data_IF_542964544197
#
_entry.id   IF_542964544197
#
_cell.length_a   1.000
_cell.length_b   1.000
_cell.length_c   1.000
_cell.angle_alpha   90.00
_cell.angle_beta   90.00
_cell.angle_gamma   90.00
#
_symmetry.space_group_name_H-M   'P 1'
#
loop_
_entity.id
_entity.type
_entity.pdbx_description
1 polymer ?
#
# COMPACT_ATOMS: atom_id res chain seq x y z
N UNK A 1 -9.67 6.35 -21.83
CA UNK A 1 -10.28 6.38 -20.71
C UNK A 1 -10.20 5.44 -19.52
N UNK A 2 -9.23 5.34 -19.22
CA UNK A 2 -8.59 4.32 -18.46
C UNK A 2 -8.87 4.28 -16.80
N UNK A 3 -10.27 4.00 -16.67
CA UNK A 3 -10.65 3.65 -15.49
C UNK A 3 -9.96 2.37 -15.17
N UNK A 4 -9.04 2.98 -13.70
CA UNK A 4 -8.38 2.35 -12.84
C UNK A 4 -9.29 1.87 -11.67
N UNK A 5 -9.77 0.65 -12.25
CA UNK A 5 -10.60 -0.38 -10.94
C UNK A 5 -9.33 -0.61 -9.41
N UNK A 6 -9.88 0.14 -8.40
CA UNK A 6 -8.95 0.01 -7.00
C UNK A 6 -10.12 -0.92 -6.43
N UNK A 7 -9.71 -2.00 -6.30
CA UNK A 7 -10.42 -3.17 -5.36
C UNK A 7 -10.26 -2.54 -3.59
N UNK A 8 -11.48 -2.79 -3.24
CA UNK A 8 -11.46 -2.90 -2.19
C UNK A 8 -10.73 -3.28 -0.87
N UNK A 9 -9.68 -3.85 -1.55
CA UNK A 9 -8.42 -4.15 -0.73
C UNK A 9 -7.27 -3.31 -1.07
N UNK A 10 -7.40 -2.72 -2.11
CA UNK A 10 -6.27 -1.69 -2.38
C UNK A 10 -6.80 -0.27 -1.86
N UNK A 11 -7.95 -0.26 -1.86
CA UNK A 11 -8.61 1.18 -1.10
C UNK A 11 -8.68 1.26 0.68
N UNK A 12 -8.39 0.34 0.74
CA UNK A 12 -7.82 0.33 2.40
C UNK A 12 -6.81 0.64 2.63
N UNK A 13 -5.73 0.04 1.75
CA UNK A 13 -4.37 0.17 1.55
C UNK A 13 -4.13 1.69 1.49
N UNK A 14 -4.76 2.23 0.41
CA UNK A 14 -4.37 3.73 0.43
C UNK A 14 -5.12 4.70 1.15
N UNK A 15 -6.37 4.00 2.10
CA UNK A 15 -6.63 5.28 3.86
C UNK A 15 -5.46 4.87 4.14
N UNK A 16 -4.65 4.13 4.61
CA UNK A 16 -3.69 3.75 5.63
C UNK A 16 -2.84 4.79 5.38
N UNK A 17 -2.03 5.07 3.77
CA UNK A 17 -1.16 5.51 3.55
C UNK A 17 -1.93 7.14 3.97
N UNK A 18 -2.64 7.28 3.35
CA UNK A 18 -3.08 8.72 3.65
C UNK A 18 -3.04 9.30 4.59
N UNK A 19 -3.24 8.43 5.66
CA UNK A 19 -3.45 8.76 7.41
C UNK A 19 -2.16 8.52 7.93
N UNK A 20 -0.67 7.85 7.36
CA UNK A 20 0.50 7.67 7.82
C UNK A 20 1.19 8.77 7.25
N UNK A 21 0.91 9.27 6.04
CA UNK A 21 1.92 10.18 5.29
C UNK A 21 3.36 9.68 4.93
N UNK A 22 4.24 10.14 4.43
CA UNK A 22 5.62 9.54 4.33
C UNK A 22 5.61 8.53 5.28
N UNK A 23 6.28 7.37 4.89
CA UNK A 23 6.25 6.00 5.95
C UNK A 23 7.23 4.92 5.22
N UNK A 24 8.18 4.08 5.94
CA UNK A 24 8.93 3.20 5.05
C UNK A 24 7.89 1.94 4.73
N UNK A 25 8.12 1.08 3.78
CA UNK A 25 6.91 -0.16 3.90
C UNK A 25 6.99 -1.10 5.05
N UNK A 26 8.03 -1.04 5.70
CA UNK A 26 8.07 -1.73 6.83
C UNK A 26 7.01 -1.32 7.70
N UNK A 27 6.69 0.07 8.04
CA UNK A 27 5.59 0.32 8.85
C UNK A 27 4.34 0.42 8.37
N UNK A 28 4.28 0.82 6.90
CA UNK A 28 2.99 0.53 6.42
C UNK A 28 2.39 -1.05 6.37
N UNK A 29 3.16 -1.81 6.17
CA UNK A 29 2.90 -3.80 6.69
C UNK A 29 2.69 -3.32 8.02
N UNK A 30 3.14 -3.05 8.95
CA UNK A 30 3.06 -3.61 10.31
C UNK A 30 1.39 -2.65 10.81
N UNK A 31 1.01 -1.47 10.24
CA UNK A 31 -0.15 -0.42 10.38
C UNK A 31 -1.24 -1.59 9.72
N UNK A 32 -0.76 -2.03 8.64
CA UNK A 32 -1.73 -2.84 8.11
C UNK A 32 -1.99 -4.33 8.52
N UNK A 33 -1.22 -4.95 8.94
CA UNK A 33 -1.32 -6.40 9.67
C UNK A 33 -2.10 -6.43 11.11
N UNK A 34 -1.92 -4.90 11.98
CA UNK A 34 -2.46 -4.44 12.78
C UNK A 34 -3.91 -4.12 12.59
N UNK A 35 -4.21 -3.81 11.39
CA UNK A 35 -5.51 -3.36 11.45
C UNK A 35 -6.65 -3.93 9.96
N UNK A 36 -5.81 -4.97 10.15
CA UNK A 36 -6.45 -6.17 8.80
C UNK A 36 -6.08 -7.33 9.33
N UNK A 37 -6.70 -8.62 9.28
CA UNK A 37 -6.52 -10.04 8.80
C UNK A 37 -5.28 -10.13 7.52
N UNK A 38 -4.75 -9.74 7.11
CA UNK A 38 -4.04 -10.25 6.28
C UNK A 38 -2.58 -10.54 6.37
N UNK A 39 -2.38 -11.00 5.58
CA UNK A 39 -0.67 -11.73 5.98
C UNK A 39 0.60 -10.43 5.13
N UNK A 40 1.60 -10.17 6.08
CA UNK A 40 2.49 -9.24 5.24
C UNK A 40 3.05 -9.83 3.90
N UNK A 41 3.13 -10.86 3.09
CA UNK A 41 2.94 -11.09 2.25
C UNK A 41 2.28 -10.52 1.50
N UNK A 42 0.56 -10.87 1.85
CA UNK A 42 -0.66 -10.07 0.74
C UNK A 42 -0.55 -8.38 0.88
N UNK A 43 -0.04 -8.22 2.03
CA UNK A 43 0.29 -6.80 2.21
C UNK A 43 1.26 -5.99 0.98
N UNK A 44 2.21 -6.55 1.20
CA UNK A 44 3.45 -6.82 0.09
C UNK A 44 2.79 -6.64 -1.41
N UNK A 45 2.20 -7.52 -1.85
CA UNK A 45 0.89 -7.54 -2.96
C UNK A 45 0.62 -6.89 -3.36
N UNK A 46 -0.08 -6.26 -2.35
CA UNK A 46 -1.33 -5.12 -2.65
C UNK A 46 -0.47 -3.79 -2.92
N UNK A 47 0.46 -3.23 -2.23
CA UNK A 47 1.55 -2.32 -2.64
C UNK A 47 2.11 -2.57 -3.82
N UNK A 48 2.67 -3.41 -4.18
CA UNK A 48 3.15 -3.52 -5.64
C UNK A 48 2.33 -3.22 -6.89
N UNK A 49 0.77 -3.92 -6.68
CA UNK A 49 -0.26 -3.58 -7.59
C UNK A 49 -0.61 -2.19 -7.37
N UNK A 50 -0.61 -1.55 -6.41
CA UNK A 50 -0.76 -0.32 -6.51
C UNK A 50 0.12 0.94 -7.08
N UNK A 51 1.35 0.17 -6.94
CA UNK A 51 3.00 0.94 -7.88
C UNK A 51 2.89 0.96 -9.05
N UNK A 52 2.19 -0.81 -9.68
CA UNK A 52 2.16 -0.82 -10.69
C UNK A 52 1.35 -0.33 -11.84
N UNK A 53 0.49 0.21 -10.73
CA UNK A 53 -0.94 1.14 -11.45
C UNK A 53 -0.83 2.29 -11.34
N UNK A 54 0.47 3.12 -10.66
CA UNK A 54 0.76 4.35 -10.82
C UNK A 54 0.27 5.36 -9.15
N UNK A 55 -0.53 4.40 -8.53
CA UNK A 55 -1.33 4.96 -7.58
C UNK A 55 -0.17 5.42 -6.21
N UNK A 56 0.55 4.98 -5.76
CA UNK A 56 1.61 5.01 -4.83
C UNK A 56 3.45 4.51 -5.59
N UNK A 57 3.69 6.01 -5.50
CA UNK A 57 5.71 5.90 -5.26
C UNK A 57 6.50 5.50 -4.36
N UNK A 58 7.06 4.56 -4.51
CA UNK A 58 8.26 4.29 -3.65
C UNK A 58 9.62 4.74 -3.61
N UNK A 59 10.46 5.80 -3.18
CA UNK A 59 11.93 6.00 -2.72
C UNK A 59 12.25 4.94 -2.04
N UNK A 60 13.07 4.67 -2.47
CA UNK A 60 14.03 4.17 -1.94
C UNK A 60 15.00 4.69 -1.56
N UNK A 61 14.72 4.60 -0.09
CA UNK A 61 16.37 5.81 0.82
C UNK A 61 17.15 4.76 0.13
N UNK A 62 18.40 5.50 0.23
CA UNK A 62 19.73 4.91 -0.90
C UNK A 62 20.27 4.40 0.23
N UNK A 63 20.22 2.96 0.09
CA UNK A 63 21.92 2.39 0.31
C UNK A 63 22.22 1.50 -0.85
#
# INVERSE_FOLDING_TARGET
MLVMSITTAESRVMEVLWSLGPSSAEQVVAQLADCSSWSPTTIKTLLARLRDKGMVQVERDGR
#
